data_IF_320597880265
#
_entry.id   IF_320597880265
#
_cell.length_a   1.000
_cell.length_b   1.000
_cell.length_c   1.000
_cell.angle_alpha   90.00
_cell.angle_beta   90.00
_cell.angle_gamma   90.00
#
_symmetry.space_group_name_H-M   'P 1'
#
loop_
_entity.id
_entity.type
_entity.pdbx_description
1 polymer ?
#
# COMPACT_ATOMS: atom_id res chain seq x y z
N UNK A 1 -29.77 1.14 14.31
CA UNK A 1 -28.52 1.30 14.60
C UNK A 1 -28.06 -0.28 13.68
N UNK A 2 -27.05 -0.43 13.37
CA UNK A 2 -25.84 -0.52 14.52
C UNK A 2 -24.67 0.58 13.63
N UNK A 3 -23.66 1.21 14.40
CA UNK A 3 -22.13 1.32 13.87
C UNK A 3 -21.84 0.44 14.52
N UNK A 4 -20.61 -0.29 13.95
CA UNK A 4 -19.34 -0.58 14.38
C UNK A 4 -18.47 -1.11 13.39
N UNK A 5 -17.06 -0.34 13.16
CA UNK A 5 -16.18 -0.44 12.55
C UNK A 5 -15.49 -2.13 12.31
N UNK A 6 -15.48 -2.94 11.87
CA UNK A 6 -15.91 -4.06 11.59
C UNK A 6 -14.32 -4.71 11.54
N UNK A 7 -13.77 -5.50 13.11
CA UNK A 7 -12.74 -6.02 12.57
C UNK A 7 -11.51 -5.81 12.05
N UNK A 8 -10.55 -4.57 12.35
CA UNK A 8 -9.17 -4.71 12.73
C UNK A 8 -8.69 -5.21 11.53
N UNK A 9 -9.26 -5.26 10.05
CA UNK A 9 -8.76 -5.74 8.75
C UNK A 9 -9.04 -4.57 8.00
N UNK A 10 -7.84 -4.72 7.09
CA UNK A 10 -7.49 -3.29 6.30
C UNK A 10 -8.72 -4.17 4.76
N UNK A 11 -9.76 -3.17 4.62
CA UNK A 11 -9.99 -3.65 3.16
C UNK A 11 -9.38 -3.77 2.09
N UNK A 12 -10.07 -4.72 0.99
CA UNK A 12 -9.35 -4.53 -0.69
C UNK A 12 -9.23 -3.52 -1.32
N UNK A 13 -8.31 -3.32 -2.18
CA UNK A 13 -7.96 -2.03 -2.28
C UNK A 13 -7.35 -1.24 -1.59
N UNK A 14 -7.54 0.18 -2.22
CA UNK A 14 -7.07 1.41 -1.53
C UNK A 14 -7.53 1.84 -0.54
N UNK A 15 -6.99 2.37 0.35
CA UNK A 15 -7.98 2.69 1.83
C UNK A 15 -8.22 4.66 1.40
N UNK A 16 -9.02 4.91 2.36
CA UNK A 16 -9.12 6.34 1.93
C UNK A 16 -7.82 7.08 2.64
N UNK A 17 -7.75 8.62 1.71
CA UNK A 17 -7.05 9.31 1.91
C UNK A 17 -5.56 8.44 1.29
N UNK A 18 -5.13 8.14 0.57
CA UNK A 18 -3.64 7.13 0.12
C UNK A 18 -3.09 8.00 -1.20
N UNK A 19 -2.15 8.32 -1.21
CA UNK A 19 -1.55 9.14 -2.25
C UNK A 19 -0.48 7.87 -3.09
N UNK A 20 -0.75 7.36 -4.45
CA UNK A 20 -0.08 6.38 -4.93
C UNK A 20 0.59 6.86 -6.56
N UNK A 21 1.89 6.65 -6.79
CA UNK A 21 2.55 7.16 -7.59
C UNK A 21 3.22 6.25 -8.16
N UNK A 22 3.68 5.70 -9.63
CA UNK A 22 4.46 4.83 -10.08
C UNK A 22 5.04 3.71 -9.11
N UNK A 23 3.34 3.35 -9.64
CA UNK A 23 3.61 1.87 -8.26
C UNK A 23 2.61 0.48 -9.35
N UNK A 24 2.87 -0.49 -8.99
CA UNK A 24 2.06 -1.39 -9.52
C UNK A 24 1.53 -2.08 -8.40
N UNK A 25 0.06 -2.23 -8.20
CA UNK A 25 -0.56 -2.67 -7.26
C UNK A 25 -1.80 -4.16 -7.27
N UNK A 26 -0.83 -5.17 -7.07
CA UNK A 26 -1.27 -6.52 -7.97
C UNK A 26 -2.39 -6.77 -6.54
N UNK A 27 -3.27 -7.98 -7.76
CA UNK A 27 -4.62 -8.33 -7.23
C UNK A 27 -4.66 -8.88 -5.30
N UNK A 28 -5.79 -8.32 -5.08
CA UNK A 28 -6.27 -8.47 -3.45
C UNK A 28 -5.48 -7.62 -2.71
N UNK A 29 -3.87 -6.96 -3.05
CA UNK A 29 -3.46 -6.04 -2.21
C UNK A 29 -4.37 -5.19 -1.16
N UNK A 30 -4.16 -4.80 0.10
CA UNK A 30 -4.77 -4.32 0.91
C UNK A 30 -4.11 -2.84 1.05
N UNK A 31 -4.48 -1.99 0.51
CA UNK A 31 -3.81 -0.91 1.37
C UNK A 31 -4.26 0.23 2.32
N UNK A 32 -3.68 -0.10 3.73
CA UNK A 32 -4.21 1.02 4.93
C UNK A 32 -4.55 2.90 4.59
N UNK A 33 -5.58 3.08 5.27
CA UNK A 33 -6.03 4.44 5.08
C UNK A 33 -4.65 5.57 5.26
N UNK A 34 -4.45 6.66 4.28
CA UNK A 34 -3.26 7.55 4.58
C UNK A 34 -2.23 7.19 4.48
N UNK A 35 -2.00 6.14 3.38
CA UNK A 35 -1.01 5.56 2.74
C UNK A 35 -0.03 6.29 1.66
N UNK A 36 1.04 6.57 1.87
CA UNK A 36 2.02 7.27 0.86
C UNK A 36 2.85 6.83 0.29
N UNK A 37 2.37 6.09 -0.66
CA UNK A 37 3.28 4.90 -2.02
C UNK A 37 3.91 5.95 -3.00
N UNK A 38 5.22 6.52 -2.71
CA UNK A 38 5.72 7.58 -3.96
C UNK A 38 6.72 7.66 -4.26
N UNK A 39 7.55 6.76 -3.37
CA UNK A 39 9.10 6.85 -3.26
C UNK A 39 9.70 8.29 -3.87
N UNK A 40 9.49 9.24 -2.54
CA UNK A 40 9.82 10.31 -3.04
C UNK A 40 11.58 10.71 -2.30
N UNK A 41 11.86 9.87 -2.24
CA UNK A 41 13.61 9.56 -1.58
C UNK A 41 14.10 9.26 -3.46
N UNK A 42 13.60 8.75 -4.57
CA UNK A 42 13.85 8.11 -5.42
C UNK A 42 14.92 6.64 -5.70
N UNK A 43 14.10 6.30 -4.59
CA UNK A 43 14.94 5.04 -4.90
C UNK A 43 15.08 3.95 -6.16
N UNK A 44 16.27 3.74 -6.92
CA UNK A 44 15.90 2.70 -7.75
C UNK A 44 15.45 1.23 -7.46
N UNK A 45 16.50 0.75 -6.68
CA UNK A 45 15.92 -0.48 -6.07
C UNK A 45 15.99 -1.15 -4.65
N UNK A 46 15.18 -1.50 -4.31
CA UNK A 46 14.73 -1.78 -2.45
C UNK A 46 13.48 -3.21 -2.48
N UNK A 47 14.23 -3.85 -1.59
CA UNK A 47 13.44 -5.09 -1.18
C UNK A 47 12.73 -4.52 0.63
N UNK A 48 11.67 -4.96 0.68
CA UNK A 48 10.78 -5.31 2.09
C UNK A 48 9.92 -6.43 1.55
N UNK A 49 9.87 -7.34 3.07
CA UNK A 49 8.60 -8.30 3.15
C UNK A 49 7.03 -8.57 2.48
N UNK A 50 7.04 -6.68 1.96
CA UNK A 50 5.27 -6.43 1.94
C UNK A 50 5.25 -5.73 0.04
N UNK A 51 6.61 -5.41 -0.17
CA UNK A 51 6.68 -4.65 -1.53
C UNK A 51 7.88 -4.66 -1.99
N UNK A 52 8.46 -4.39 -3.41
CA UNK A 52 9.89 -4.05 -3.47
C UNK A 52 9.42 -2.85 -4.45
N UNK A 53 10.87 -2.37 -4.70
CA UNK A 53 10.87 -0.99 -5.45
C UNK A 53 12.17 -1.51 -7.17
N UNK A 54 11.49 -1.58 -7.78
CA UNK A 54 12.35 -2.14 -9.29
C UNK A 54 12.36 -0.55 -9.85
N UNK A 55 13.31 -0.52 -10.58
CA UNK A 55 13.77 0.95 -11.78
C UNK A 55 12.43 1.75 -11.18
N UNK A 56 12.56 2.32 -9.85
CA UNK A 56 11.51 3.59 -8.96
C UNK A 56 10.85 3.44 -8.97
N UNK A 57 10.09 1.88 -9.63
CA UNK A 57 8.27 1.83 -9.52
C UNK A 57 8.12 0.79 -7.86
N UNK A 58 7.14 1.53 -7.38
CA UNK A 58 6.98 0.49 -6.53
C UNK A 58 6.04 -0.57 -6.55
N UNK A 59 6.25 -1.75 -6.13
CA UNK A 59 5.62 -3.02 -6.74
C UNK A 59 5.11 -3.63 -5.88
N UNK A 60 3.42 -3.45 -5.45
CA UNK A 60 2.76 -4.33 -3.83
C UNK A 60 2.23 -5.54 -4.69
N UNK A 61 2.81 -7.01 -4.20
CA UNK A 61 2.77 -7.93 -4.56
C UNK A 61 1.26 -8.84 -4.26
N UNK A 62 0.67 -9.85 -4.87
CA UNK A 62 -0.19 -10.00 -4.47
C UNK A 62 -1.09 -10.50 -3.27
N UNK A 63 -2.08 -9.98 -2.64
CA UNK A 63 -2.15 -10.10 -1.43
C UNK A 63 -1.75 -9.68 -0.18
N UNK A 64 -0.63 -8.39 -0.28
CA UNK A 64 0.03 -8.08 0.69
C UNK A 64 -0.92 -7.15 0.71
N UNK A 65 -0.32 -6.87 2.27
CA UNK A 65 -1.25 -5.70 2.86
C UNK A 65 -0.37 -4.88 3.56
N UNK A 66 -0.44 -3.70 3.48
CA UNK A 66 0.29 -2.10 3.68
C UNK A 66 -0.43 -1.19 4.65
N UNK A 67 0.11 -1.48 6.32
CA UNK A 67 -0.50 -0.75 7.00
C UNK A 67 -1.05 0.37 6.90
N UNK A 68 -2.29 1.15 7.57
CA UNK A 68 -2.10 2.32 7.45
C UNK A 68 -1.16 3.81 7.74
N UNK A 69 -1.00 4.72 6.81
CA UNK A 69 -0.05 5.73 7.30
C UNK A 69 1.23 5.63 6.76
N UNK A 70 1.59 4.10 6.38
CA UNK A 70 2.48 3.26 6.04
C UNK A 70 3.65 4.36 4.45
N UNK A 71 4.64 5.22 4.48
CA UNK A 71 5.27 5.90 3.26
C UNK A 71 6.29 5.22 3.15
N UNK A 72 6.08 5.15 1.26
CA UNK A 72 7.17 4.34 0.77
C UNK A 72 7.55 4.96 -0.31
#
# INVERSE_FOLDING_TARGET
>A
PEGGAGDGQIPRGIGHDCHVRNAIIDFNARIGDGCRLVNAEGVENADSEQWTIRDGIIVVPKNAVIPPGTVI
#
